data_IF_999679788126
#
_entry.id   IF_999679788126
#
_cell.length_a   1.000
_cell.length_b   1.000
_cell.length_c   1.000
_cell.angle_alpha   90.00
_cell.angle_beta   90.00
_cell.angle_gamma   90.00
#
_symmetry.space_group_name_H-M   'P 1'
#
loop_
_entity.id
_entity.type
_entity.pdbx_description
1 polymer ?
#
# COMPACT_ATOMS: atom_id res chain seq x y z
N UNK A 1 -10.10 5.59 -4.50
CA UNK A 1 -9.97 4.43 -5.99
C UNK A 1 -9.69 3.21 -4.88
N UNK A 2 -10.58 2.85 -5.77
CA UNK A 2 -11.30 0.67 -4.93
C UNK A 2 -9.48 0.05 -5.59
N UNK A 3 -9.29 -0.97 -4.97
CA UNK A 3 -8.02 -1.81 -5.15
C UNK A 3 -8.23 -2.90 -4.46
N UNK A 4 -7.49 -3.49 -4.66
CA UNK A 4 -7.68 -5.57 -4.75
C UNK A 4 -6.40 -5.41 -3.91
N UNK A 5 -6.33 -6.01 -2.72
CA UNK A 5 -4.79 -6.07 -1.63
C UNK A 5 -4.63 -7.53 -2.46
N UNK A 6 -3.41 -7.95 -2.91
CA UNK A 6 -3.12 -9.04 -3.45
C UNK A 6 -1.75 -9.99 -3.18
N UNK A 7 -0.96 -8.91 -1.95
CA UNK A 7 0.11 -9.55 -1.11
C UNK A 7 0.36 -8.32 -0.29
N UNK A 8 1.32 -8.79 0.55
CA UNK A 8 1.43 -7.41 1.66
C UNK A 8 2.97 -7.99 2.53
N UNK A 9 3.77 -7.14 2.71
CA UNK A 9 5.02 -8.00 3.61
C UNK A 9 5.59 -6.55 4.26
N UNK A 10 6.19 -6.89 5.43
CA UNK A 10 7.08 -5.58 6.39
C UNK A 10 8.10 -5.67 5.79
N UNK A 11 8.61 -4.17 6.04
CA UNK A 11 10.00 -3.54 5.36
C UNK A 11 10.50 -3.05 6.91
N UNK A 12 12.13 -3.42 6.49
CA UNK A 12 12.76 -2.49 7.30
C UNK A 12 14.05 -2.77 7.51
N UNK A 13 14.80 -1.77 8.17
CA UNK A 13 16.15 -1.50 8.03
C UNK A 13 16.71 -0.17 8.16
N UNK A 14 17.77 0.19 8.25
CA UNK A 14 18.40 1.17 8.31
C UNK A 14 18.28 1.90 6.71
N UNK A 15 17.84 3.67 7.19
CA UNK A 15 18.14 4.55 6.02
C UNK A 15 19.63 4.61 5.33
N UNK A 16 20.20 4.49 4.52
CA UNK A 16 21.40 4.55 3.77
C UNK A 16 21.62 6.08 3.93
N UNK A 17 20.41 6.92 3.72
CA UNK A 17 20.77 8.27 3.53
C UNK A 17 21.04 9.03 4.83
N UNK A 18 19.59 8.56 6.09
CA UNK A 18 20.07 9.04 6.94
C UNK A 18 20.48 8.56 8.48
N UNK A 19 20.66 7.48 7.95
CA UNK A 19 21.34 6.15 9.24
C UNK A 19 20.04 5.63 10.20
N UNK A 20 19.06 6.32 9.91
CA UNK A 20 18.21 6.02 11.00
C UNK A 20 17.24 4.67 10.61
N UNK A 21 16.85 4.07 11.92
CA UNK A 21 16.19 2.72 11.43
C UNK A 21 14.57 3.10 11.30
N UNK A 22 14.07 2.17 9.63
CA UNK A 22 12.55 2.38 9.65
C UNK A 22 12.01 0.88 9.74
N UNK A 23 10.63 1.19 9.30
CA UNK A 23 9.80 0.58 9.46
C UNK A 23 8.06 0.75 8.91
N UNK A 24 8.02 -0.30 7.93
CA UNK A 24 7.23 0.29 6.67
C UNK A 24 6.34 -1.08 6.69
N UNK A 25 4.84 -1.06 6.30
CA UNK A 25 3.99 -1.90 5.66
C UNK A 25 4.06 -1.96 4.48
N UNK A 26 4.60 -3.07 3.59
CA UNK A 26 4.20 -2.57 1.93
C UNK A 26 3.10 -3.85 1.63
N UNK A 27 2.14 -3.05 0.59
CA UNK A 27 1.14 -3.64 0.12
C UNK A 27 0.97 -3.76 -1.44
N UNK A 28 0.97 -4.94 -2.19
CA UNK A 28 0.44 -4.95 -3.22
C UNK A 28 -0.76 -5.06 -3.94
N UNK A 29 -1.17 -4.19 -4.47
CA UNK A 29 -2.44 -3.45 -5.07
C UNK A 29 -2.57 -3.96 -6.10
N UNK A 30 -3.42 -4.47 -6.70
CA UNK A 30 -4.29 -4.49 -8.70
C UNK A 30 -5.23 -3.70 -8.39
N UNK A 31 -5.29 -3.27 -10.28
CA UNK A 31 -6.29 -2.15 -9.99
C UNK A 31 -6.71 -2.23 -11.73
N UNK A 32 -7.93 -1.69 -11.96
CA UNK A 32 -8.32 -1.48 -13.48
C UNK A 32 -7.36 -0.38 -13.95
N UNK A 33 -6.81 -0.35 -15.31
CA UNK A 33 -6.09 1.21 -15.58
C UNK A 33 -6.60 1.38 -16.73
N UNK A 34 -7.47 2.52 -17.58
CA UNK A 34 -7.65 2.42 -18.71
C UNK A 34 -6.49 2.29 -19.60
N UNK A 35 -6.87 1.73 -20.56
CA UNK A 35 -5.63 1.07 -22.08
C UNK A 35 -4.70 0.35 -21.57
N UNK A 36 -4.92 -0.45 -20.29
CA UNK A 36 -4.24 -1.58 -19.56
C UNK A 36 -4.78 -2.74 -19.79
N UNK A 37 -3.89 -4.21 -20.47
CA UNK A 37 -4.79 -5.26 -20.83
C UNK A 37 -4.54 -5.88 -19.28
N UNK A 38 -5.01 -6.68 -18.35
CA UNK A 38 -5.37 -7.17 -17.42
C UNK A 38 -5.87 -6.14 -16.24
N UNK A 39 -5.12 -6.23 -15.20
CA UNK A 39 -4.76 -5.61 -14.12
C UNK A 39 -3.36 -4.96 -13.72
N UNK A 40 -3.69 -3.09 -13.71
CA UNK A 40 -2.26 -2.81 -13.12
C UNK A 40 -1.95 -2.92 -11.51
N UNK A 41 -0.70 -3.13 -11.69
CA UNK A 41 -0.29 -3.32 -10.05
C UNK A 41 1.04 -2.27 -9.64
N UNK A 42 0.86 -2.33 -8.32
CA UNK A 42 1.93 -1.50 -7.39
C UNK A 42 2.10 -1.68 -6.62
N UNK A 43 3.44 -1.72 -6.03
CA UNK A 43 3.24 -1.74 -4.31
C UNK A 43 2.91 0.03 -3.40
N UNK A 44 2.22 -0.25 -2.31
CA UNK A 44 2.42 1.02 -1.60
C UNK A 44 2.95 0.90 -0.30
N UNK A 45 3.74 2.22 0.32
CA UNK A 45 4.42 1.88 1.42
C UNK A 45 3.62 2.83 2.88
N UNK A 46 3.45 2.29 4.07
CA UNK A 46 2.13 2.21 4.52
C UNK A 46 2.72 2.35 6.14
N UNK A 47 2.81 3.45 6.80
CA UNK A 47 3.36 3.60 8.18
C UNK A 47 2.78 2.75 9.09
N UNK A 48 3.73 1.33 9.32
CA UNK A 48 3.05 -0.04 10.38
C UNK A 48 2.52 0.32 11.65
N UNK A 49 2.92 2.14 12.08
CA UNK A 49 2.13 1.85 13.29
C UNK A 49 0.39 2.69 13.79
N UNK A 50 0.05 2.98 12.02
CA UNK A 50 -1.03 3.10 11.58
C UNK A 50 -1.75 2.06 10.87
N UNK A 51 -1.12 1.17 10.01
CA UNK A 51 -1.47 -0.03 9.26
C UNK A 51 -0.56 -1.13 9.50
N UNK A 52 -0.39 -1.72 10.10
CA UNK A 52 -0.17 -3.19 11.08
C UNK A 52 -0.14 -4.26 9.88
N UNK A 53 1.18 -5.00 10.13
CA UNK A 53 0.55 -5.97 8.86
C UNK A 53 -0.20 -6.69 9.01
N UNK A 54 -0.42 -7.17 10.37
CA UNK A 54 -1.54 -8.00 10.96
C UNK A 54 -3.41 -7.80 10.07
N UNK A 55 -3.44 -6.39 10.31
CA UNK A 55 -4.84 -5.45 9.81
C UNK A 55 -4.97 -5.37 8.79
N UNK A 56 -4.23 -5.72 7.59
CA UNK A 56 -4.23 -5.65 5.76
C UNK A 56 -4.02 -6.85 5.64
N UNK A 57 -5.81 -6.94 5.11
CA UNK A 57 -5.97 -8.26 4.46
C UNK A 57 -5.78 -8.74 2.98
N UNK A 58 -5.39 -9.57 2.50
CA UNK A 58 -5.06 -10.31 1.19
C UNK A 58 -6.21 -10.83 1.11
N UNK A 59 -6.47 -10.44 -0.40
CA UNK A 59 -7.61 -11.37 -1.04
C UNK A 59 -8.66 -9.95 -0.79
N UNK A 60 -8.91 -8.99 -0.46
CA UNK A 60 -10.06 -7.97 0.18
C UNK A 60 -9.83 -6.60 -0.61
N UNK A 61 -11.21 -5.76 -1.00
CA UNK A 61 -10.54 -4.62 -1.49
C UNK A 61 -10.89 -3.55 -0.63
N UNK A 62 -9.81 -2.35 -0.66
CA UNK A 62 -9.70 -1.35 -0.09
C UNK A 62 -9.56 -0.19 -0.81
N UNK A 63 -9.97 0.90 -0.15
CA UNK A 63 -10.07 2.43 -0.28
C UNK A 63 -8.99 3.18 -0.66
N UNK A 64 -8.33 3.25 -1.29
CA UNK A 64 -7.17 3.98 -2.07
C UNK A 64 -7.42 5.54 -1.77
N UNK A 65 -6.74 6.76 -1.05
CA UNK A 65 -6.63 7.96 -1.34
C UNK A 65 -5.48 8.41 -1.49
N UNK A 66 -5.12 9.52 -2.33
CA UNK A 66 -3.14 9.71 -2.26
C UNK A 66 -3.84 11.70 -2.42
N UNK A 67 -3.06 12.12 -2.36
CA UNK A 67 -3.20 13.46 -2.28
C UNK A 67 -2.18 13.98 -3.74
N UNK A 68 -2.26 15.41 -3.79
CA UNK A 68 -1.29 16.04 -5.14
C UNK A 68 -0.60 15.34 -5.56
N UNK A 69 0.23 15.24 -4.33
CA UNK A 69 1.64 14.76 -4.62
C UNK A 69 1.93 13.65 -4.56
N UNK A 70 0.96 12.39 -4.67
CA UNK A 70 1.07 10.78 -5.13
C UNK A 70 0.73 10.12 -3.75
N UNK A 71 1.26 11.00 -2.92
CA UNK A 71 1.00 10.06 -1.17
C UNK A 71 -0.04 9.76 -0.74
N UNK A 72 0.33 8.52 -0.32
CA UNK A 72 -1.48 7.58 0.22
C UNK A 72 -1.73 8.76 1.54
N UNK A 73 -2.45 9.33 1.73
CA UNK A 73 -3.45 9.83 2.68
C UNK A 73 -5.09 9.20 3.48
N UNK A 74 -5.06 7.95 2.44
CA UNK A 74 -5.87 7.12 3.18
C UNK A 74 -6.10 5.59 2.79
N UNK A 75 -6.23 4.78 3.54
CA UNK A 75 -6.21 3.10 3.09
C UNK A 75 -7.13 2.44 3.93
N UNK A 76 -8.59 1.94 4.08
CA UNK A 76 -9.44 1.48 4.65
C UNK A 76 -10.07 0.68 3.59
N UNK A 77 -10.82 -0.25 4.69
CA UNK A 77 -11.02 -1.56 3.71
C UNK A 77 -12.48 -0.94 2.60
N UNK A 78 -12.73 -1.19 1.79
CA UNK A 78 -13.89 -1.01 0.97
C UNK A 78 -15.39 -2.16 1.18
N UNK A 79 -16.15 -1.39 1.33
CA UNK A 79 -17.66 -1.80 1.52
C UNK A 79 -18.37 -2.31 0.43
#
# INVERSE_FOLDING_TARGET
MKVMVVGKEHAGGTSKKTGKPFSATLVHVSYKKMHCDGAAVETIWLDDGLYPLEVVQVGKPYDLDRDSRGYVVGFDPAH
#
